data_IF_071398885929
#
_entry.id   IF_071398885929
#
_cell.length_a   1.000
_cell.length_b   1.000
_cell.length_c   1.000
_cell.angle_alpha   90.00
_cell.angle_beta   90.00
_cell.angle_gamma   90.00
#
_symmetry.space_group_name_H-M   'P 1'
#
loop_
_entity.id
_entity.type
_entity.pdbx_description
1 polymer ?
#
# COMPACT_ATOMS: atom_id res chain seq x y z
N UNK A 1 75.64 14.70 -25.09
CA UNK A 1 74.51 14.60 -24.23
C UNK A 1 75.37 14.09 -22.88
N UNK A 2 74.99 15.13 -21.57
CA UNK A 2 75.25 15.26 -20.79
C UNK A 2 73.94 14.00 -19.87
N UNK A 3 74.56 12.93 -19.51
CA UNK A 3 73.63 11.67 -18.89
C UNK A 3 73.34 12.33 -17.44
N UNK A 4 72.44 12.57 -16.76
CA UNK A 4 71.97 12.80 -15.39
C UNK A 4 72.26 11.36 -14.51
N UNK A 5 73.06 11.72 -13.86
CA UNK A 5 73.67 11.18 -12.92
C UNK A 5 72.44 10.75 -12.32
N UNK A 6 72.55 8.84 -12.22
CA UNK A 6 71.84 7.65 -11.76
C UNK A 6 71.05 8.15 -10.49
N UNK A 7 71.26 8.83 -9.42
CA UNK A 7 70.67 9.30 -8.30
C UNK A 7 69.47 10.71 -8.75
N UNK A 8 70.31 11.57 -9.62
CA UNK A 8 69.26 12.51 -9.98
C UNK A 8 68.10 11.92 -10.54
N UNK A 9 68.22 11.51 -11.98
CA UNK A 9 66.99 10.44 -12.61
C UNK A 9 66.12 9.82 -11.59
N UNK A 10 66.35 9.26 -10.60
CA UNK A 10 66.11 8.55 -9.49
C UNK A 10 65.01 9.71 -8.85
N UNK A 11 65.72 10.91 -8.50
CA UNK A 11 65.33 11.64 -7.82
C UNK A 11 63.62 12.48 -8.71
N UNK A 12 64.18 12.69 -10.06
CA UNK A 12 63.65 13.59 -10.68
C UNK A 12 62.16 12.51 -11.23
N UNK A 13 62.44 11.36 -11.07
CA UNK A 13 61.72 10.17 -11.35
C UNK A 13 59.95 10.03 -9.87
N UNK A 14 61.14 10.48 -8.91
CA UNK A 14 60.12 10.04 -7.61
C UNK A 14 59.44 11.48 -7.66
N UNK A 15 60.11 12.72 -7.79
CA UNK A 15 58.95 14.08 -7.63
C UNK A 15 57.94 13.95 -8.67
N UNK A 16 58.10 13.46 -9.65
CA UNK A 16 57.18 13.41 -10.95
C UNK A 16 55.97 11.93 -10.76
N UNK A 17 55.98 11.19 -10.50
CA UNK A 17 55.50 10.19 -9.13
C UNK A 17 54.44 10.85 -8.46
N UNK A 18 54.89 11.54 -7.55
CA UNK A 18 54.54 12.61 -6.46
C UNK A 18 53.26 13.26 -6.90
N UNK A 19 54.12 14.15 -7.92
CA UNK A 19 53.09 15.38 -8.81
C UNK A 19 51.84 15.00 -9.25
N UNK A 20 51.95 13.11 -9.73
CA UNK A 20 50.98 12.82 -10.68
C UNK A 20 49.85 12.20 -9.52
N UNK A 21 50.54 11.84 -8.32
CA UNK A 21 49.27 11.47 -7.50
C UNK A 21 48.56 12.59 -6.89
N UNK A 22 49.27 13.70 -6.76
CA UNK A 22 49.05 14.75 -5.98
C UNK A 22 47.68 15.36 -6.99
N UNK A 23 48.19 15.74 -8.71
CA UNK A 23 47.38 16.11 -9.39
C UNK A 23 45.94 15.24 -9.79
N UNK A 24 46.39 13.30 -9.75
CA UNK A 24 45.34 12.56 -9.83
C UNK A 24 43.97 12.92 -8.70
N UNK A 25 44.39 12.65 -7.57
CA UNK A 25 43.70 13.01 -5.97
C UNK A 25 42.88 14.10 -6.56
N UNK A 26 43.46 15.22 -6.53
CA UNK A 26 42.59 16.23 -6.93
C UNK A 26 41.77 16.55 -7.78
N UNK A 27 42.24 16.08 -9.25
CA UNK A 27 40.91 15.28 -10.14
C UNK A 27 39.75 14.25 -9.93
N UNK A 28 40.80 13.37 -9.20
CA UNK A 28 39.71 12.18 -8.49
C UNK A 28 38.76 12.68 -7.62
N UNK A 29 38.86 13.95 -6.64
CA UNK A 29 38.10 14.53 -5.86
C UNK A 29 36.64 15.16 -6.11
N UNK A 30 35.48 14.47 -5.88
CA UNK A 30 34.77 14.84 -5.39
C UNK A 30 33.63 15.46 -6.36
N UNK A 31 33.58 14.91 -7.70
CA UNK A 31 31.41 14.74 -7.94
C UNK A 31 31.03 14.78 -6.14
N UNK A 32 30.80 15.64 -5.90
CA UNK A 32 29.80 15.54 -5.05
C UNK A 32 28.46 15.81 -5.37
N UNK A 33 27.88 14.61 -5.69
CA UNK A 33 26.34 14.73 -6.43
C UNK A 33 25.47 15.39 -5.44
N UNK A 34 25.82 17.07 -5.40
CA UNK A 34 24.82 17.62 -4.86
C UNK A 34 23.17 16.67 -4.89
N UNK A 35 23.04 15.85 -4.54
CA UNK A 35 21.77 15.48 -3.92
C UNK A 35 20.78 16.35 -3.21
N UNK A 36 20.41 17.08 -4.18
CA UNK A 36 19.34 18.24 -3.90
C UNK A 36 18.03 17.72 -3.69
N UNK A 37 18.23 17.76 -1.85
CA UNK A 37 16.65 17.09 -1.04
C UNK A 37 15.50 17.67 -2.33
N UNK A 38 14.89 16.72 -2.61
CA UNK A 38 13.84 17.54 -3.84
C UNK A 38 12.86 17.91 -2.70
N UNK A 39 12.83 19.36 -2.81
CA UNK A 39 11.11 20.18 -2.11
C UNK A 39 10.13 19.93 -2.72
N UNK A 40 9.04 19.02 -1.97
CA UNK A 40 7.74 18.80 -2.57
C UNK A 40 6.85 19.85 -2.02
N UNK A 41 5.94 20.18 -2.77
CA UNK A 41 4.76 20.77 -2.42
C UNK A 41 3.75 19.53 -2.22
N UNK A 42 3.00 19.47 -1.18
CA UNK A 42 1.80 18.66 -1.46
C UNK A 42 0.35 19.21 -1.22
N UNK A 43 -0.53 19.34 -1.72
CA UNK A 43 -2.23 19.15 -2.09
C UNK A 43 -3.27 18.00 -1.68
N UNK A 44 -3.89 17.92 -0.61
CA UNK A 44 -4.23 16.75 -0.43
C UNK A 44 -5.88 17.16 -0.93
N UNK A 45 -5.84 16.08 -1.98
CA UNK A 45 -7.07 15.73 -2.44
C UNK A 45 -8.10 14.91 -2.43
N UNK A 46 -7.56 13.93 -0.98
CA UNK A 46 -8.91 13.69 -0.43
C UNK A 46 -8.52 13.11 0.87
N UNK A 47 -8.93 12.79 2.20
CA UNK A 47 -8.42 13.03 3.08
C UNK A 47 -9.08 11.37 4.00
N UNK A 48 -8.16 10.75 4.26
CA UNK A 48 -8.50 9.29 5.38
C UNK A 48 -9.63 8.56 4.63
N UNK A 49 -9.51 8.32 3.14
CA UNK A 49 -10.86 7.55 2.67
C UNK A 49 -10.13 6.01 2.70
N UNK A 50 -11.39 5.44 2.71
CA UNK A 50 -11.43 3.47 2.15
C UNK A 50 -11.52 3.98 0.41
N UNK A 51 -10.42 3.31 -0.43
CA UNK A 51 -9.78 3.26 -1.65
C UNK A 51 -9.99 2.53 -2.34
N UNK A 52 -10.00 1.16 -2.03
CA UNK A 52 -9.92 -0.34 -2.42
C UNK A 52 -10.25 -0.59 -1.71
N UNK A 53 -11.11 -2.42 -1.91
CA UNK A 53 -11.39 -3.24 -1.14
C UNK A 53 -11.05 -4.41 -1.99
N UNK A 54 -10.83 -5.78 -1.05
CA UNK A 54 -10.45 -6.78 -1.27
C UNK A 54 -11.19 -8.16 -0.74
N UNK A 55 -12.01 -8.81 -1.72
CA UNK A 55 -13.15 -9.79 -1.00
C UNK A 55 -11.64 -10.96 -0.44
N UNK A 56 -11.88 -11.61 0.88
CA UNK A 56 -11.22 -12.38 1.47
C UNK A 56 -12.38 -14.15 1.42
N UNK A 57 -13.42 -13.40 1.52
CA UNK A 57 -14.35 -14.73 1.35
C UNK A 57 -15.13 -14.86 2.99
N UNK A 58 -16.08 -16.04 2.21
CA UNK A 58 -16.93 -16.18 3.50
C UNK A 58 -16.11 -17.38 4.49
N UNK A 59 -15.85 -17.30 6.08
CA UNK A 59 -15.39 -18.41 6.50
C UNK A 59 -16.68 -18.68 7.87
N UNK A 60 -16.81 -19.83 8.08
CA UNK A 60 -17.53 -20.46 8.98
C UNK A 60 -16.46 -20.92 10.25
N UNK A 61 -17.13 -21.51 11.42
CA UNK A 61 -16.82 -22.04 12.41
C UNK A 61 -15.62 -23.56 11.82
N UNK A 62 -16.36 -24.01 10.97
CA UNK A 62 -14.93 -25.34 10.34
C UNK A 62 -13.68 -24.56 10.02
N UNK A 63 -13.91 -23.00 9.23
CA UNK A 63 -12.54 -22.74 8.53
C UNK A 63 -12.00 -21.73 9.66
N UNK A 64 -12.40 -21.82 10.61
CA UNK A 64 -12.19 -21.00 11.32
C UNK A 64 -10.77 -21.41 11.94
N UNK A 65 -10.15 -22.59 11.76
CA UNK A 65 -8.96 -23.40 12.44
C UNK A 65 -7.76 -22.78 11.14
N UNK A 66 -8.23 -22.14 10.04
CA UNK A 66 -7.22 -21.54 9.53
C UNK A 66 -5.64 -20.66 10.26
N UNK A 67 -4.73 -20.96 10.19
CA UNK A 67 -3.39 -20.25 10.86
C UNK A 67 -3.11 -18.67 10.33
N UNK A 68 -2.46 -17.85 11.16
CA UNK A 68 -2.36 -16.17 10.70
C UNK A 68 -1.36 -16.55 9.33
N UNK A 69 -2.18 -15.55 8.01
CA UNK A 69 -1.67 -15.81 6.50
C UNK A 69 -0.97 -14.21 7.00
N UNK A 70 -0.39 -14.11 6.20
CA UNK A 70 0.10 -12.74 5.05
C UNK A 70 -0.90 -12.37 3.81
N UNK A 71 -2.13 -11.07 4.24
CA UNK A 71 -2.92 -11.05 2.99
C UNK A 71 -2.14 -9.62 2.41
N UNK A 72 -2.32 -9.77 1.03
CA UNK A 72 -1.59 -8.29 0.39
C UNK A 72 -2.77 -7.87 -0.23
N UNK A 73 -3.13 -6.57 -0.81
CA UNK A 73 -3.60 -5.79 -1.52
C UNK A 73 -2.49 -4.76 -2.60
N UNK A 74 -2.81 -4.78 -3.57
CA UNK A 74 -2.21 -3.77 -4.14
C UNK A 74 -2.90 -2.61 -5.46
N UNK A 75 -2.49 -1.82 -4.95
CA UNK A 75 -3.30 -0.29 -5.95
C UNK A 75 -2.22 -0.58 -7.21
N UNK A 76 -2.83 -0.64 -8.24
CA UNK A 76 -2.57 -0.13 -9.01
C UNK A 76 -2.04 0.97 -10.09
N UNK A 77 -1.04 1.15 -10.79
CA UNK A 77 -0.74 2.21 -11.65
C UNK A 77 -2.02 2.41 -12.55
N UNK A 78 -2.14 3.98 -12.20
CA UNK A 78 -3.32 5.05 -13.05
C UNK A 78 -4.91 4.07 -13.08
N UNK A 79 -4.67 3.16 -11.37
CA UNK A 79 -6.37 2.69 -11.31
C UNK A 79 -6.71 4.02 -10.48
N UNK A 80 -7.96 4.27 -10.93
CA UNK A 80 -9.37 4.78 -10.22
C UNK A 80 -9.57 4.72 -8.73
N UNK A 81 -9.09 6.08 -8.31
CA UNK A 81 -9.70 5.51 -6.30
C UNK A 81 -10.54 6.62 -6.03
N UNK A 82 -11.43 7.05 -5.87
CA UNK A 82 -12.12 8.70 -5.51
C UNK A 82 -12.29 9.26 -6.61
N UNK A 83 -12.19 9.19 -8.33
CA UNK A 83 -12.34 9.87 -9.10
C UNK A 83 -10.98 10.30 -9.31
N UNK A 84 -10.00 9.95 -9.00
CA UNK A 84 -8.21 9.88 -9.13
C UNK A 84 -7.78 9.11 -9.65
N UNK A 85 -6.98 9.15 -10.95
CA UNK A 85 -5.64 7.71 -11.12
C UNK A 85 -4.34 8.55 -10.76
N UNK A 86 -4.42 7.21 -9.66
CA UNK A 86 -2.92 7.48 -8.81
C UNK A 86 -1.71 7.19 -10.33
N UNK A 87 -0.56 7.73 -9.90
CA UNK A 87 0.48 7.78 -10.77
C UNK A 87 1.58 6.18 -10.30
N UNK A 88 1.65 6.27 -8.89
CA UNK A 88 2.18 5.18 -8.45
C UNK A 88 1.94 3.90 -7.86
N UNK A 89 2.30 2.46 -8.16
CA UNK A 89 1.60 1.49 -7.33
C UNK A 89 1.60 1.29 -5.52
N UNK A 90 0.96 1.23 -5.31
CA UNK A 90 0.98 0.77 -3.91
C UNK A 90 1.02 -1.08 -3.75
N UNK A 91 1.93 -1.56 -2.33
CA UNK A 91 1.50 -2.95 -2.28
C UNK A 91 1.50 -2.72 -0.67
N UNK A 92 0.13 -3.37 0.05
CA UNK A 92 0.52 -3.10 1.22
C UNK A 92 -0.08 -4.75 1.73
N UNK A 93 0.46 -4.70 2.93
CA UNK A 93 0.25 -6.24 3.97
C UNK A 93 -0.39 -6.46 4.98
N UNK A 94 -1.18 -7.87 5.55
CA UNK A 94 -1.60 -7.31 6.83
C UNK A 94 -1.47 -9.40 6.86
N UNK A 95 -0.93 -9.15 8.14
CA UNK A 95 -0.86 -10.57 8.78
C UNK A 95 -2.43 -10.31 9.65
N UNK A 96 -3.36 -11.68 9.31
CA UNK A 96 -4.49 -11.94 9.94
C UNK A 96 -4.79 -12.85 9.98
N UNK A 97 -5.69 -13.35 11.15
CA UNK A 97 -6.38 -14.66 11.12
C UNK A 97 -7.99 -14.63 10.78
N UNK A 98 -8.64 -15.12 9.41
CA UNK A 98 -9.81 -15.28 9.59
C UNK A 98 -10.38 -16.45 10.26
N UNK A 99 -11.25 -15.55 11.28
CA UNK A 99 -11.98 -16.60 12.46
C UNK A 99 -13.15 -16.21 11.86
N UNK A 100 -14.40 -17.34 12.02
CA UNK A 100 -15.37 -17.85 11.92
C UNK A 100 -16.25 -16.94 12.85
N UNK A 101 -17.56 -17.22 13.05
CA UNK A 101 -18.25 -16.21 14.44
C UNK A 101 -18.18 -16.30 15.71
N UNK A 102 -17.95 -15.46 15.92
CA UNK A 102 -17.99 -15.81 17.52
C UNK A 102 -19.26 -15.15 18.21
N UNK A 103 -19.80 -15.28 19.40
CA UNK A 103 -21.02 -15.82 20.19
C UNK A 103 -21.49 -13.73 20.19
N UNK A 104 -21.03 -13.33 19.91
CA UNK A 104 -21.09 -11.98 19.73
C UNK A 104 -21.58 -11.46 18.60
N UNK A 105 -21.04 -12.32 17.98
CA UNK A 105 -21.51 -12.09 16.00
C UNK A 105 -22.83 -12.59 15.38
N UNK A 106 -24.29 -10.86 15.28
CA UNK A 106 -25.50 -11.33 14.94
C UNK A 106 -25.70 -10.82 14.03
N UNK A 107 -26.82 -11.08 13.83
CA UNK A 107 -27.45 -10.60 12.59
C UNK A 107 -29.13 -10.62 12.99
N UNK A 108 -29.31 -9.03 13.21
CA UNK A 108 -30.77 -8.95 13.61
C UNK A 108 -30.15 -9.47 15.30
N UNK A 109 -31.03 -10.85 15.33
CA UNK A 109 -32.05 -11.17 16.53
C UNK A 109 -30.69 -12.49 16.61
N UNK A 110 -30.67 -13.00 15.09
CA UNK A 110 -29.94 -14.25 15.22
C UNK A 110 -28.39 -14.56 15.54
N UNK A 111 -28.06 -15.68 15.75
CA UNK A 111 -26.53 -15.76 16.07
C UNK A 111 -25.94 -15.89 14.57
N UNK A 112 -25.44 -15.34 13.74
CA UNK A 112 -24.54 -15.53 12.52
C UNK A 112 -23.46 -16.64 12.83
N UNK A 113 -23.32 -17.92 11.69
CA UNK A 113 -23.19 -19.01 11.69
C UNK A 113 -21.63 -19.01 10.25
N UNK A 114 -21.47 -17.67 9.95
CA UNK A 114 -20.28 -17.39 8.40
C UNK A 114 -20.28 -15.61 9.30
N UNK A 115 -18.77 -15.42 8.63
CA UNK A 115 -18.32 -13.95 8.39
C UNK A 115 -17.39 -13.66 7.49
N UNK A 116 -18.34 -12.80 6.62
CA UNK A 116 -17.23 -12.33 5.39
C UNK A 116 -16.19 -11.13 5.74
N UNK A 117 -15.06 -11.71 4.86
CA UNK A 117 -14.25 -10.63 5.03
C UNK A 117 -13.62 -9.90 4.07
N UNK A 118 -13.43 -8.78 4.67
CA UNK A 118 -12.60 -7.65 3.01
C UNK A 118 -11.56 -7.14 4.26
N UNK A 119 -10.29 -7.44 2.78
CA UNK A 119 -9.80 -5.97 2.97
C UNK A 119 -9.91 -4.72 2.35
N UNK A 120 -9.19 -3.80 3.67
CA UNK A 120 -9.71 -1.99 2.79
C UNK A 120 -8.18 -1.44 2.82
N UNK A 121 -7.91 -0.60 1.86
CA UNK A 121 -6.78 0.14 1.50
C UNK A 121 -7.23 1.16 2.85
N UNK A 122 -7.19 2.50 3.44
CA UNK A 122 -7.48 3.67 3.87
C UNK A 122 -6.31 4.54 3.87
N UNK A 123 -6.33 5.48 2.84
CA UNK A 123 -5.37 6.50 2.93
C UNK A 123 -5.74 8.15 2.24
N UNK A 124 -4.83 8.79 2.16
CA UNK A 124 -5.09 10.05 1.61
C UNK A 124 -4.39 10.45 0.35
N UNK A 125 -5.14 10.85 -0.82
CA UNK A 125 -4.84 11.09 -1.95
C UNK A 125 -4.44 12.41 -2.23
N UNK A 126 -3.12 12.52 -2.66
CA UNK A 126 -2.25 14.09 -2.78
C UNK A 126 -1.67 14.67 -3.64
N UNK A 127 -1.67 15.15 -4.57
CA UNK A 127 -0.83 15.76 -5.23
C UNK A 127 0.05 15.66 -5.12
N UNK A 128 1.20 15.70 -5.62
CA UNK A 128 2.66 15.78 -4.62
C UNK A 128 3.19 16.47 -6.11
N UNK A 129 4.29 18.40 -5.67
CA UNK A 129 4.31 18.41 -7.37
C UNK A 129 5.91 18.90 -6.35
N UNK A 130 6.41 18.31 -7.20
CA UNK A 130 8.13 19.15 -7.28
C UNK A 130 8.33 20.16 -7.44
N UNK A 131 8.87 21.25 -6.53
CA UNK A 131 9.01 22.41 -6.66
C UNK A 131 10.10 22.98 -7.90
N UNK A 132 11.29 22.38 -7.92
CA UNK A 132 11.86 22.55 -8.95
C UNK A 132 11.67 21.99 -10.32
N UNK A 133 11.34 20.97 -10.58
CA UNK A 133 10.90 20.54 -11.82
C UNK A 133 9.49 20.66 -12.25
N UNK A 134 8.62 21.33 -11.50
CA UNK A 134 6.96 21.80 -11.80
C UNK A 134 6.02 20.50 -11.66
N UNK A 135 6.65 19.57 -12.39
CA UNK A 135 5.88 18.10 -12.51
C UNK A 135 5.16 17.81 -11.17
N UNK A 136 3.99 17.35 -11.63
CA UNK A 136 3.31 16.99 -10.31
C UNK A 136 2.58 15.51 -10.91
N UNK A 137 2.49 14.81 -9.61
CA UNK A 137 1.69 13.32 -9.49
C UNK A 137 0.65 13.27 -8.22
N UNK A 138 -0.24 12.50 -8.67
CA UNK A 138 -1.04 12.21 -7.45
C UNK A 138 -0.49 10.64 -7.07
N UNK A 139 -0.66 10.74 -5.79
CA UNK A 139 0.09 9.51 -5.12
C UNK A 139 -0.62 9.30 -3.65
N UNK A 140 -0.58 7.85 -3.36
CA UNK A 140 -1.43 7.91 -1.98
C UNK A 140 -0.61 7.43 -0.90
N UNK A 141 -0.56 8.67 -0.09
CA UNK A 141 -0.38 8.46 1.31
C UNK A 141 -0.83 8.44 2.77
N UNK A 142 -0.18 7.96 3.64
CA UNK A 142 -0.44 7.35 5.11
C UNK A 142 -0.93 6.28 4.88
N UNK A 143 -0.80 5.13 3.78
CA UNK A 143 -1.96 4.19 3.17
C UNK A 143 -1.74 2.96 4.76
N UNK A 144 -2.44 2.42 5.13
CA UNK A 144 -3.11 1.65 5.80
C UNK A 144 -3.72 0.49 5.43
N UNK A 145 -4.05 -0.56 6.30
CA UNK A 145 -4.69 -1.93 5.59
C UNK A 145 -5.51 -1.62 6.55
N UNK A 146 -6.95 -1.89 6.69
CA UNK A 146 -8.00 -2.56 7.65
C UNK A 146 -8.49 -3.71 7.35
N UNK A 147 -9.18 -4.20 7.92
CA UNK A 147 -10.07 -5.37 7.77
C UNK A 147 -11.38 -5.24 8.27
N UNK A 148 -12.28 -5.47 7.26
CA UNK A 148 -13.79 -5.86 7.35
C UNK A 148 -14.68 -6.73 7.81
N UNK A 149 -15.13 -6.91 8.93
CA UNK A 149 -15.73 -8.53 8.94
C UNK A 149 -17.31 -7.99 9.31
N UNK A 150 -17.75 -8.53 8.16
CA UNK A 150 -19.56 -8.55 8.04
C UNK A 150 -20.16 -10.02 8.75
N UNK A 151 -20.81 -10.03 9.83
CA UNK A 151 -21.57 -11.15 10.30
C UNK A 151 -22.76 -11.78 9.18
N UNK A 152 -22.82 -12.77 8.98
CA UNK A 152 -23.59 -13.41 8.25
C UNK A 152 -24.25 -14.55 8.65
N UNK A 153 -25.63 -14.96 8.64
CA UNK A 153 -26.50 -16.13 8.38
C UNK A 153 -26.19 -16.95 6.79
N UNK A 154 -25.56 -17.52 6.75
CA UNK A 154 -24.89 -18.47 5.45
C UNK A 154 -26.26 -19.63 5.21
N UNK A 155 -27.09 -19.34 4.16
CA UNK A 155 -27.48 -20.85 3.54
C UNK A 155 -27.68 -21.06 2.37
N UNK A 156 -26.95 -22.05 1.84
CA UNK A 156 -26.55 -22.93 0.24
C UNK A 156 -25.81 -21.77 -0.39
N UNK A 157 -26.40 -20.98 -0.55
CA UNK A 157 -26.41 -19.64 -1.72
C UNK A 157 -26.92 -18.19 -1.24
N UNK A 158 -27.22 -18.49 -0.39
CA UNK A 158 -27.78 -17.00 0.18
C UNK A 158 -27.24 -16.78 1.31
N UNK A 159 -26.68 -15.24 1.82
CA UNK A 159 -26.15 -14.78 2.92
C UNK A 159 -27.44 -13.82 3.58
N UNK A 160 -27.86 -13.92 5.07
CA UNK A 160 -28.80 -13.00 5.33
C UNK A 160 -27.76 -11.86 5.97
N UNK A 161 -28.04 -11.13 6.28
CA UNK A 161 -26.58 -9.29 6.31
C UNK A 161 -27.72 -8.65 7.49
N UNK A 162 -26.91 -7.72 8.36
CA UNK A 162 -27.56 -6.76 8.86
C UNK A 162 -27.20 -5.80 8.51
N UNK A 163 -27.92 -4.64 8.18
CA UNK A 163 -27.58 -3.12 8.13
C UNK A 163 -26.31 -2.68 9.13
N UNK A 164 -25.74 -1.66 9.07
CA UNK A 164 -24.80 -1.41 9.81
C UNK A 164 -24.97 -1.00 11.57
N UNK A 165 -26.40 -0.40 11.86
CA UNK A 165 -26.82 -0.52 13.11
C UNK A 165 -27.44 -2.20 13.57
N UNK A 166 -27.12 -2.85 12.85
CA UNK A 166 -27.86 -4.20 13.00
C UNK A 166 -28.93 -4.18 13.91
N UNK A 167 -30.08 -3.54 13.07
CA UNK A 167 -31.61 -3.14 13.24
C UNK A 167 -32.01 -3.80 12.55
N UNK A 168 -32.03 -4.23 10.97
CA UNK A 168 -32.82 -4.56 9.97
C UNK A 168 -31.53 -6.04 9.46
N UNK A 169 -32.63 -6.85 8.61
CA UNK A 169 -32.06 -8.01 8.24
C UNK A 169 -32.53 -8.05 6.74
N UNK A 170 -31.32 -8.32 5.75
CA UNK A 170 -31.49 -8.77 4.00
C UNK A 170 -30.76 -9.59 3.87
N UNK A 171 -32.18 -10.53 2.69
CA UNK A 171 -31.20 -12.13 2.60
C UNK A 171 -30.66 -11.71 0.98
N UNK A 172 -29.63 -12.02 0.48
CA UNK A 172 -29.00 -11.61 -0.34
C UNK A 172 -28.91 -12.68 -1.58
N UNK A 173 -27.83 -12.85 -2.49
CA UNK A 173 -27.02 -14.03 -3.09
C UNK A 173 -25.81 -13.72 -2.51
N UNK A 174 -25.52 -14.79 -2.50
CA UNK A 174 -23.40 -15.07 -2.34
C UNK A 174 -22.82 -14.38 -3.30
N UNK A 175 -23.44 -14.42 -4.50
CA UNK A 175 -22.48 -13.87 -5.65
C UNK A 175 -23.02 -12.43 -5.54
N UNK A 176 -23.92 -11.76 -5.06
CA UNK A 176 -24.59 -10.42 -5.06
C UNK A 176 -23.15 -9.94 -3.86
N UNK A 177 -23.36 -10.35 -2.75
CA UNK A 177 -22.51 -10.59 -1.33
C UNK A 177 -21.05 -10.20 -1.71
N UNK A 178 -20.19 -11.57 -2.93
CA UNK A 178 -18.97 -11.08 -3.41
C UNK A 178 -18.84 -10.25 -4.19
N UNK A 179 -19.42 -10.31 -5.17
CA UNK A 179 -19.52 -8.84 -5.86
C UNK A 179 -19.38 -7.32 -5.51
N UNK A 180 -19.94 -7.10 -3.91
CA UNK A 180 -20.06 -6.30 -3.43
C UNK A 180 -18.61 -6.18 -2.28
N UNK A 181 -18.13 -7.04 -1.86
CA UNK A 181 -17.03 -6.93 -1.59
C UNK A 181 -16.04 -6.08 -1.80
N UNK A 182 -15.57 -6.90 -3.36
CA UNK A 182 -14.64 -6.08 -4.16
C UNK A 182 -14.35 -4.77 -4.08
N UNK A 183 -15.67 -3.96 -3.48
CA UNK A 183 -15.74 -2.49 -3.51
C UNK A 183 -16.12 -2.17 -2.70
N UNK A 184 -15.89 -0.51 -2.46
CA UNK A 184 -15.85 0.01 -1.25
C UNK A 184 -17.39 0.30 -1.12
N UNK A 185 -17.65 1.17 -2.51
CA UNK A 185 -18.89 1.77 -2.74
C UNK A 185 -19.99 0.82 -2.65
N UNK A 186 -19.99 0.02 -3.19
CA UNK A 186 -20.89 -1.66 -3.23
C UNK A 186 -21.04 -1.74 -1.76
N UNK A 187 -20.05 -2.45 -1.16
CA UNK A 187 -19.96 -2.57 -0.03
C UNK A 187 -20.70 -1.60 1.25
N UNK A 188 -20.52 -0.78 0.92
CA UNK A 188 -21.28 0.77 2.23
C UNK A 188 -22.47 0.72 1.54
N UNK A 189 -23.06 0.84 0.21
CA UNK A 189 -24.57 0.42 -0.23
C UNK A 189 -25.00 -0.57 0.49
N UNK A 190 -24.62 -1.76 0.55
CA UNK A 190 -25.57 -3.33 1.21
C UNK A 190 -25.54 -2.95 2.27
N UNK A 191 -24.89 -2.50 2.97
CA UNK A 191 -24.79 -2.60 4.57
C UNK A 191 -25.94 -0.78 4.75
N UNK A 192 -25.84 0.09 4.20
CA UNK A 192 -26.50 1.08 5.19
C UNK A 192 -27.82 1.54 5.27
N UNK A 193 -29.06 0.43 4.86
CA UNK A 193 -30.43 0.79 5.09
C UNK A 193 -31.11 0.65 6.20
#
# INVERSE_FOLDING_TARGET
MKQLSRKAFITFFLIAIALFIIVGYKYVSRHEVLVTASSYQYEVLVNDAELKAKNLGVVNAEKSKIPYQKQTITLNQKEDMSGFKIDEPLTLEKIMQLKGPSKQDKVGKQNANAVAYELVVVGDIVRQTDQQTKKSQVVVVNARVSSVRIPLVLDKQTATIANSNNTKTKTISLDELNNSLDDVAKRKNIIAW
#
